data_IF_857864631608
#
_entry.id   IF_857864631608
#
_cell.length_a   1.000
_cell.length_b   1.000
_cell.length_c   1.000
_cell.angle_alpha   90.00
_cell.angle_beta   90.00
_cell.angle_gamma   90.00
#
_symmetry.space_group_name_H-M   'P 1'
#
loop_
_entity.id
_entity.type
_entity.pdbx_description
1 polymer ?
#
# COMPACT_ATOMS: atom_id res chain seq x y z
N UNK A 1 22.17 20.41 13.48
CA UNK A 1 21.93 21.15 12.41
C UNK A 1 22.31 20.92 11.22
N UNK A 2 21.43 20.70 10.70
CA UNK A 2 22.55 20.45 8.95
C UNK A 2 22.31 21.85 7.98
N UNK A 3 23.81 22.08 7.96
CA UNK A 3 24.30 23.38 7.25
C UNK A 3 24.37 22.83 5.98
N UNK A 4 23.39 23.57 5.05
CA UNK A 4 23.16 23.66 3.55
C UNK A 4 24.35 24.12 3.06
N UNK A 5 25.57 23.08 1.87
CA UNK A 5 26.42 23.52 1.77
C UNK A 5 26.21 24.82 0.66
N UNK A 6 27.75 25.50 0.74
CA UNK A 6 27.61 26.39 -0.67
C UNK A 6 27.65 26.01 -2.04
N UNK A 7 26.81 26.39 -3.00
CA UNK A 7 26.32 25.94 -4.33
C UNK A 7 25.60 26.69 -5.07
N UNK A 8 24.89 26.59 -6.12
CA UNK A 8 23.91 26.82 -7.11
C UNK A 8 22.60 26.07 -6.53
N UNK A 9 21.62 26.79 -6.46
CA UNK A 9 20.56 26.54 -6.57
C UNK A 9 19.89 27.29 -7.13
N UNK A 10 18.60 26.24 -7.88
CA UNK A 10 17.13 26.78 -8.33
C UNK A 10 16.46 28.53 -7.31
N UNK A 11 16.32 29.56 -7.99
CA UNK A 11 16.35 31.11 -7.47
C UNK A 11 14.65 30.87 -6.84
N UNK A 12 14.36 30.58 -5.42
CA UNK A 12 12.77 31.26 -5.13
C UNK A 12 12.50 32.57 -5.46
N UNK A 13 11.06 31.85 -6.92
CA UNK A 13 10.72 33.24 -7.40
C UNK A 13 11.22 33.36 -8.91
N UNK A 14 12.42 32.90 -9.35
CA UNK A 14 13.11 33.31 -10.70
C UNK A 14 12.75 32.33 -11.14
N UNK A 15 11.91 31.24 -12.69
CA UNK A 15 11.70 30.21 -13.35
C UNK A 15 13.38 30.49 -14.17
N UNK A 16 14.08 29.54 -14.12
CA UNK A 16 15.24 29.27 -14.89
C UNK A 16 16.64 29.65 -14.97
N UNK A 17 16.31 30.30 -13.41
CA UNK A 17 17.45 30.72 -13.14
C UNK A 17 18.33 29.98 -11.77
N UNK A 18 19.63 30.12 -11.55
CA UNK A 18 19.66 29.89 -10.29
C UNK A 18 20.61 30.57 -9.58
N UNK A 19 20.81 30.77 -8.02
CA UNK A 19 20.76 31.82 -7.33
C UNK A 19 22.52 30.82 -6.54
N UNK A 20 23.36 31.54 -5.99
CA UNK A 20 24.68 31.02 -5.58
C UNK A 20 23.95 31.21 -4.09
N UNK A 21 24.42 29.96 -3.31
CA UNK A 21 24.40 29.68 -1.94
C UNK A 21 25.69 29.49 -1.05
N UNK A 22 25.77 30.98 -0.29
CA UNK A 22 27.48 30.64 0.25
C UNK A 22 27.73 30.05 1.66
N UNK A 23 26.45 29.45 1.65
CA UNK A 23 26.39 28.42 3.67
C UNK A 23 25.95 29.12 4.42
N UNK A 24 25.72 30.46 4.42
CA UNK A 24 24.92 31.56 5.44
C UNK A 24 23.93 32.59 4.68
N UNK A 25 23.52 32.55 3.22
CA UNK A 25 22.58 32.91 2.83
C UNK A 25 23.14 33.10 1.13
N UNK A 26 22.00 33.71 0.59
CA UNK A 26 21.43 33.66 -1.08
C UNK A 26 22.55 35.14 -1.18
N UNK A 27 23.32 34.78 -2.21
CA UNK A 27 24.25 36.05 -3.08
C UNK A 27 23.88 37.01 -4.20
N UNK A 28 23.81 37.90 -4.41
CA UNK A 28 23.68 38.30 -6.05
C UNK A 28 24.05 37.81 -7.41
N UNK A 29 24.58 36.92 -7.10
CA UNK A 29 24.78 35.84 -7.75
C UNK A 29 24.57 35.35 -8.92
N UNK A 30 23.96 34.82 -9.92
CA UNK A 30 22.68 34.60 -10.91
C UNK A 30 23.83 33.79 -12.08
N UNK A 31 23.14 32.66 -12.43
CA UNK A 31 23.73 31.73 -13.59
C UNK A 31 22.20 31.46 -14.15
N UNK A 32 22.11 31.41 -15.51
CA UNK A 32 20.80 30.60 -16.30
C UNK A 32 20.78 28.77 -15.60
N UNK A 33 19.71 28.51 -15.46
CA UNK A 33 20.28 27.01 -15.24
C UNK A 33 20.38 26.00 -16.25
N UNK A 34 20.85 25.77 -16.27
CA UNK A 34 21.28 24.27 -17.60
C UNK A 34 19.96 23.78 -18.02
N UNK A 35 19.43 23.72 -19.82
CA UNK A 35 18.19 22.98 -19.56
C UNK A 35 18.15 21.55 -18.92
N UNK A 36 17.08 22.03 -18.93
CA UNK A 36 16.60 20.11 -17.65
C UNK A 36 16.83 19.28 -18.85
N UNK A 37 17.75 18.78 -19.39
CA UNK A 37 18.19 17.47 -19.84
C UNK A 37 17.00 16.89 -19.12
N UNK A 38 15.83 16.68 -19.78
CA UNK A 38 14.79 15.58 -19.23
C UNK A 38 15.72 14.48 -19.38
N UNK A 39 15.55 13.66 -18.53
CA UNK A 39 16.32 12.20 -18.40
C UNK A 39 15.12 11.75 -18.80
N UNK A 40 15.19 11.56 -20.18
CA UNK A 40 14.69 10.95 -21.46
C UNK A 40 14.77 9.41 -20.99
N UNK A 41 13.62 9.05 -19.47
CA UNK A 41 14.06 7.81 -18.84
C UNK A 41 15.01 6.74 -19.50
N UNK A 42 15.60 6.49 -19.20
CA UNK A 42 16.67 5.40 -19.71
C UNK A 42 16.29 4.38 -19.42
N UNK A 43 15.24 3.45 -20.77
CA UNK A 43 14.60 2.33 -21.34
C UNK A 43 15.95 2.13 -20.67
N UNK A 44 15.50 0.96 -19.54
CA UNK A 44 16.35 0.03 -18.72
C UNK A 44 16.19 -1.11 -19.81
N UNK A 45 17.63 -0.97 -20.52
CA UNK A 45 17.44 -2.24 -21.01
C UNK A 45 17.52 -3.59 -20.77
N UNK A 46 16.19 -4.16 -20.31
CA UNK A 46 16.18 -5.37 -19.88
C UNK A 46 16.74 -6.38 -20.82
N UNK A 47 18.03 -6.79 -20.40
CA UNK A 47 18.86 -8.13 -21.27
C UNK A 47 18.14 -8.84 -20.76
N UNK A 48 17.43 -9.07 -22.08
CA UNK A 48 16.42 -10.34 -22.21
C UNK A 48 17.03 -11.85 -22.38
N UNK A 49 17.68 -12.26 -20.69
CA UNK A 49 17.73 -13.50 -20.82
C UNK A 49 16.99 -14.67 -20.96
N UNK A 50 15.86 -14.96 -21.66
CA UNK A 50 15.43 -15.74 -22.16
C UNK A 50 15.76 -15.98 -23.27
N UNK A 51 16.54 -15.85 -24.36
CA UNK A 51 17.07 -16.46 -25.24
C UNK A 51 18.45 -17.40 -25.69
N UNK A 52 18.24 -18.67 -24.93
CA UNK A 52 19.76 -19.35 -24.76
C UNK A 52 19.78 -20.28 -26.16
N UNK A 53 19.15 -19.70 -27.03
CA UNK A 53 19.22 -20.44 -28.62
C UNK A 53 20.18 -20.17 -29.14
N UNK A 54 21.30 -19.46 -28.89
CA UNK A 54 22.41 -19.17 -30.25
C UNK A 54 23.68 -19.48 -29.56
N UNK A 55 24.16 -20.22 -29.66
CA UNK A 55 25.47 -20.66 -30.16
C UNK A 55 25.86 -22.08 -29.47
N UNK A 56 25.58 -23.51 -29.66
CA UNK A 56 26.39 -24.54 -29.73
C UNK A 56 25.68 -25.42 -30.63
N UNK A 57 26.13 -25.67 -31.57
CA UNK A 57 26.25 -26.70 -32.80
C UNK A 57 26.91 -27.58 -32.02
N UNK A 58 26.97 -28.43 -30.87
CA UNK A 58 27.61 -29.18 -30.54
C UNK A 58 27.69 -30.49 -30.76
N UNK A 59 28.24 -31.27 -31.42
CA UNK A 59 28.38 -32.25 -32.52
C UNK A 59 27.73 -33.75 -31.52
N UNK A 60 26.60 -34.09 -32.08
CA UNK A 60 25.65 -34.61 -31.46
C UNK A 60 26.39 -36.12 -31.26
N UNK A 61 26.32 -36.87 -30.01
CA UNK A 61 27.76 -37.83 -29.76
C UNK A 61 26.25 -39.17 -30.19
N UNK A 62 27.45 -39.97 -30.83
CA UNK A 62 26.73 -40.93 -31.52
C UNK A 62 25.93 -41.84 -30.31
N UNK A 63 25.18 -41.85 -30.18
CA UNK A 63 24.19 -42.48 -29.83
C UNK A 63 24.16 -44.19 -29.62
N UNK A 64 24.97 -44.96 -28.89
CA UNK A 64 24.93 -46.19 -29.06
C UNK A 64 23.59 -46.73 -29.06
N UNK A 65 23.19 -48.24 -29.70
CA UNK A 65 21.91 -48.70 -29.78
C UNK A 65 21.27 -48.97 -27.99
N UNK A 66 22.20 -49.26 -27.10
CA UNK A 66 21.50 -49.41 -26.17
C UNK A 66 21.10 -47.92 -25.25
N UNK A 67 21.72 -46.73 -25.58
CA UNK A 67 21.03 -45.72 -25.05
C UNK A 67 19.65 -45.40 -25.80
N UNK A 68 19.07 -45.70 -27.06
CA UNK A 68 17.69 -45.51 -27.29
C UNK A 68 16.92 -47.04 -27.10
N UNK A 69 17.09 -47.82 -26.29
CA UNK A 69 16.33 -48.84 -25.59
C UNK A 69 15.73 -48.27 -24.73
N UNK A 70 16.73 -47.65 -23.80
CA UNK A 70 16.50 -46.79 -22.35
C UNK A 70 15.61 -46.01 -22.28
N UNK A 71 16.27 -45.08 -23.44
CA UNK A 71 15.25 -43.78 -23.89
C UNK A 71 13.82 -44.29 -24.03
N UNK A 72 13.54 -45.31 -24.84
CA UNK A 72 12.09 -46.14 -25.55
C UNK A 72 11.35 -46.38 -24.47
N UNK A 73 12.51 -46.91 -23.31
CA UNK A 73 11.50 -47.94 -21.98
C UNK A 73 11.04 -46.84 -20.80
N UNK A 74 12.03 -45.60 -20.68
CA UNK A 74 11.68 -44.29 -20.06
C UNK A 74 10.30 -43.72 -20.63
N UNK A 75 10.23 -43.53 -21.93
CA UNK A 75 9.31 -42.80 -22.61
C UNK A 75 7.90 -43.62 -22.37
N UNK A 76 8.36 -44.89 -22.78
CA UNK A 76 7.10 -45.98 -22.65
C UNK A 76 6.87 -45.83 -21.43
N UNK A 77 7.07 -46.13 -20.25
CA UNK A 77 6.83 -45.86 -18.90
C UNK A 77 6.35 -44.36 -18.47
N UNK A 78 6.55 -43.42 -19.04
CA UNK A 78 6.17 -42.28 -19.03
C UNK A 78 4.34 -42.08 -19.64
N UNK A 79 4.59 -42.66 -20.64
CA UNK A 79 3.30 -42.93 -21.30
C UNK A 79 2.05 -43.62 -20.89
N UNK A 80 2.26 -44.65 -19.93
CA UNK A 80 1.89 -45.74 -19.46
C UNK A 80 1.38 -44.76 -18.48
N UNK A 81 2.06 -44.08 -17.70
CA UNK A 81 1.78 -43.15 -15.98
C UNK A 81 0.94 -41.93 -16.60
N UNK A 82 0.86 -40.92 -17.82
CA UNK A 82 -0.04 -40.28 -17.95
C UNK A 82 -1.11 -40.59 -18.85
N UNK A 83 -1.40 -42.14 -19.38
CA UNK A 83 -2.26 -42.48 -19.34
C UNK A 83 -3.38 -43.25 -18.29
N UNK A 84 -2.91 -43.35 -17.20
CA UNK A 84 -3.57 -43.71 -16.01
C UNK A 84 -3.92 -42.74 -14.47
N UNK A 85 -3.86 -41.02 -15.73
CA UNK A 85 -4.87 -40.24 -15.49
C UNK A 85 -4.31 -39.90 -13.83
N UNK A 86 -3.02 -40.27 -13.48
CA UNK A 86 -2.89 -40.34 -11.63
C UNK A 86 -1.77 -39.03 -11.88
N UNK A 87 -1.69 -37.82 -12.46
CA UNK A 87 -0.66 -36.88 -12.42
C UNK A 87 -0.74 -36.38 -11.04
N UNK A 88 0.19 -36.86 -9.81
CA UNK A 88 0.46 -36.69 -8.84
C UNK A 88 1.02 -35.10 -8.73
N UNK A 89 0.05 -34.16 -9.34
CA UNK A 89 0.23 -33.17 -9.04
C UNK A 89 0.62 -32.36 -7.68
N UNK A 90 1.57 -33.07 -6.79
CA UNK A 90 1.79 -32.69 -5.45
C UNK A 90 2.61 -31.63 -5.04
N UNK A 91 3.40 -31.19 -5.33
CA UNK A 91 4.30 -30.23 -5.29
C UNK A 91 3.78 -28.77 -5.70
N UNK A 92 3.27 -27.92 -6.71
CA UNK A 92 3.29 -27.15 -7.07
C UNK A 92 1.91 -25.93 -6.85
N UNK A 93 1.49 -26.73 -5.98
CA UNK A 93 0.10 -26.36 -5.55
C UNK A 93 0.11 -25.29 -4.12
N UNK A 94 1.60 -25.08 -3.79
CA UNK A 94 2.10 -24.19 -2.42
C UNK A 94 2.41 -22.90 -3.26
N UNK A 95 2.81 -22.06 -4.53
CA UNK A 95 3.02 -21.06 -5.24
C UNK A 95 2.25 -20.69 -6.03
N UNK A 96 1.41 -21.41 -6.81
CA UNK A 96 0.84 -20.49 -7.76
C UNK A 96 -0.85 -21.07 -7.85
N UNK A 97 -1.39 -21.35 -6.74
CA UNK A 97 -2.61 -20.89 -6.86
C UNK A 97 -3.35 -19.38 -6.24
N UNK A 98 -4.05 -18.98 -7.66
CA UNK A 98 -4.32 -17.42 -7.79
C UNK A 98 -5.37 -17.20 -7.21
N UNK A 99 -6.03 -18.34 -6.26
CA UNK A 99 -6.97 -18.03 -5.26
C UNK A 99 -6.65 -17.80 -3.66
N UNK A 100 -5.25 -18.34 -3.57
CA UNK A 100 -5.15 -18.36 -1.97
C UNK A 100 -4.41 -17.22 -1.57
N UNK A 101 -3.24 -16.48 -2.60
CA UNK A 101 -2.61 -15.33 -2.92
C UNK A 101 -3.76 -14.33 -2.82
N UNK A 102 -4.24 -13.55 -3.39
CA UNK A 102 -5.45 -12.53 -3.15
C UNK A 102 -5.86 -11.91 -1.70
N UNK A 103 -5.99 -13.22 -1.35
CA UNK A 103 -6.98 -13.29 0.35
C UNK A 103 -6.02 -12.83 1.30
N UNK A 104 -4.12 -13.45 1.18
CA UNK A 104 -3.55 -12.77 1.79
C UNK A 104 -3.35 -11.95 1.67
N UNK A 105 -3.23 -11.07 0.71
CA UNK A 105 -2.38 -9.66 -0.12
C UNK A 105 -3.57 -8.66 0.94
N UNK A 106 -4.96 -9.13 0.55
CA UNK A 106 -5.81 -8.29 1.24
C UNK A 106 -5.99 -7.93 3.18
N UNK A 107 -5.74 -8.65 3.12
CA UNK A 107 -5.31 -9.01 4.92
C UNK A 107 -3.73 -7.98 5.18
N UNK A 108 -3.26 -8.32 4.87
CA UNK A 108 -2.12 -7.42 5.06
C UNK A 108 -1.91 -5.85 4.45
N UNK A 109 -2.46 -6.14 3.45
CA UNK A 109 -3.09 -4.81 3.29
C UNK A 109 -3.62 -3.64 3.70
N UNK A 110 -5.21 -4.32 4.47
CA UNK A 110 -6.24 -4.07 5.53
C UNK A 110 -5.20 -3.72 6.63
N UNK A 111 -4.29 -4.55 7.20
CA UNK A 111 -3.92 -4.39 8.45
C UNK A 111 -2.84 -3.54 8.50
N UNK A 112 -1.91 -3.57 7.49
CA UNK A 112 -0.95 -2.08 7.12
C UNK A 112 -1.40 -0.33 7.21
N UNK A 113 -2.73 -0.69 6.52
CA UNK A 113 -3.94 0.41 6.57
C UNK A 113 -4.21 1.15 7.42
N UNK A 114 -4.52 -0.02 8.64
CA UNK A 114 -4.97 0.46 9.73
C UNK A 114 -3.81 0.79 10.45
N UNK A 115 -3.14 0.07 11.00
CA UNK A 115 -1.58 0.84 11.69
C UNK A 115 -1.07 1.91 10.91
N UNK A 116 -0.78 2.42 9.56
CA UNK A 116 -0.83 3.46 9.17
C UNK A 116 -1.62 5.29 8.71
N UNK A 117 -2.87 4.60 8.57
CA UNK A 117 -3.83 5.47 8.77
C UNK A 117 -4.22 6.06 10.75
N UNK A 118 -4.26 4.22 11.22
CA UNK A 118 -4.55 4.72 12.59
C UNK A 118 -3.73 5.35 13.39
N UNK A 119 -2.09 5.22 13.53
CA UNK A 119 -1.46 6.47 13.66
C UNK A 119 -0.90 7.34 13.08
N UNK A 120 -1.30 7.76 11.75
CA UNK A 120 -1.75 9.19 11.17
C UNK A 120 -2.84 9.68 12.13
N UNK A 121 -4.34 9.40 12.24
CA UNK A 121 -5.34 10.20 12.47
C UNK A 121 -4.86 10.17 14.14
N UNK A 122 -4.44 9.27 14.90
CA UNK A 122 -4.04 9.69 16.06
C UNK A 122 -3.16 10.93 16.24
N UNK A 123 -2.03 10.94 15.50
CA UNK A 123 -1.02 12.40 15.43
C UNK A 123 -1.72 13.26 15.19
N UNK A 124 -2.57 13.02 14.00
CA UNK A 124 -3.80 14.18 13.08
C UNK A 124 -4.33 15.09 14.48
N UNK A 125 -4.90 14.19 15.42
CA UNK A 125 -5.95 14.78 16.49
C UNK A 125 -5.25 15.28 17.54
N UNK A 126 -3.96 14.78 17.89
CA UNK A 126 -2.61 15.39 18.73
C UNK A 126 -3.09 17.26 19.11
N UNK A 127 -2.51 17.32 17.89
CA UNK A 127 -3.04 18.78 17.63
C UNK A 127 -4.42 19.29 18.11
N UNK A 128 -5.00 18.65 18.06
CA UNK A 128 -6.58 19.12 18.23
C UNK A 128 -6.79 19.20 19.84
N UNK A 129 -6.74 18.35 20.67
CA UNK A 129 -7.05 18.55 21.97
C UNK A 129 -6.15 19.59 22.48
N UNK A 130 -7.19 20.17 23.45
CA UNK A 130 -6.47 21.10 24.51
C UNK A 130 -4.99 20.97 25.07
N UNK A 131 -3.73 20.84 25.04
CA UNK A 131 -2.72 20.48 26.23
C UNK A 131 -3.08 21.31 27.42
N UNK A 132 -2.65 20.47 28.25
CA UNK A 132 -2.58 20.92 29.56
C UNK A 132 -1.63 22.31 29.87
N UNK A 133 -2.80 23.02 30.48
CA UNK A 133 -2.20 24.41 30.99
C UNK A 133 -3.08 25.08 29.48
N UNK A 134 -3.59 25.52 28.40
CA UNK A 134 -4.14 25.61 27.42
C UNK A 134 -5.65 25.87 27.68
N UNK A 135 -6.21 26.58 27.76
CA UNK A 135 -7.76 27.37 27.56
C UNK A 135 -8.70 27.60 26.69
N UNK A 136 -9.53 26.87 26.36
CA UNK A 136 -10.78 27.57 24.97
C UNK A 136 -11.50 28.89 25.48
N UNK A 137 -10.92 29.34 24.40
CA UNK A 137 -12.11 30.38 24.80
C UNK A 137 -12.77 30.72 22.56
N UNK A 138 -13.90 31.32 22.60
CA UNK A 138 -13.87 31.80 21.58
C UNK A 138 -13.89 33.35 20.36
N UNK A 139 -13.15 33.46 19.78
CA UNK A 139 -12.42 34.27 18.65
C UNK A 139 -14.25 34.83 17.95
N UNK A 140 -13.54 35.81 17.54
CA UNK A 140 -14.68 36.22 15.92
C UNK A 140 -14.43 36.98 15.15
N UNK A 141 -13.97 36.28 13.72
CA UNK A 141 -13.35 36.16 12.48
C UNK A 141 -13.23 37.87 12.24
N UNK A 142 -12.64 38.18 12.33
CA UNK A 142 -12.51 39.58 11.88
C UNK A 142 -12.17 40.07 10.45
N UNK A 143 -11.33 39.68 9.45
CA UNK A 143 -11.43 39.23 8.11
C UNK A 143 -10.85 37.62 8.13
N UNK A 144 -10.86 37.41 6.79
CA UNK A 144 -10.45 36.46 6.03
C UNK A 144 -9.31 36.70 4.82
N UNK A 145 -7.97 35.95 4.99
CA UNK A 145 -7.24 36.31 4.30
C UNK A 145 -7.21 35.27 2.97
N UNK A 146 -7.51 35.24 1.69
CA UNK A 146 -6.86 34.61 0.52
C UNK A 146 -6.35 34.04 -0.43
N UNK A 147 -5.38 33.30 -0.21
CA UNK A 147 -4.17 33.14 -1.28
C UNK A 147 -4.30 33.12 -2.58
N UNK A 148 -3.04 32.95 -3.56
CA UNK A 148 -3.44 33.14 -4.83
C UNK A 148 -4.17 31.56 -5.18
N UNK A 149 -4.11 30.31 -4.63
CA UNK A 149 -4.86 29.66 -4.75
C UNK A 149 -6.20 29.11 -4.70
N UNK A 150 -6.50 30.56 -4.09
CA UNK A 150 -8.02 30.98 -3.97
C UNK A 150 -8.46 30.15 -2.47
N UNK A 151 -7.43 29.26 -1.63
CA UNK A 151 -7.54 29.18 -0.17
C UNK A 151 -7.28 30.15 0.50
N UNK A 152 -8.61 29.89 1.53
CA UNK A 152 -8.81 31.01 2.56
C UNK A 152 -8.34 30.28 4.35
N UNK A 153 -7.75 31.54 4.83
CA UNK A 153 -7.63 31.29 6.58
C UNK A 153 -8.16 32.77 6.89
N UNK A 154 -8.86 32.64 7.99
CA UNK A 154 -9.68 33.25 8.78
C UNK A 154 -8.53 33.95 9.71
N UNK A 155 -9.02 35.52 9.94
CA UNK A 155 -7.94 36.29 10.82
C UNK A 155 -9.19 36.30 12.11
N UNK A 156 -8.98 35.98 13.48
CA UNK A 156 -9.76 36.00 13.88
C UNK A 156 -8.96 36.72 15.27
N UNK A 157 -10.02 38.05 16.22
CA UNK A 157 -9.65 38.29 17.06
C UNK A 157 -9.96 37.79 18.47
N UNK A 158 -9.33 37.73 19.39
CA UNK A 158 -9.52 37.29 20.65
C UNK A 158 -9.26 38.28 21.69
N UNK A 159 -10.37 38.64 22.92
CA UNK A 159 -10.42 39.44 24.04
C UNK A 159 -9.87 38.49 24.98
N UNK A 160 -8.49 38.79 25.68
CA UNK A 160 -8.12 38.33 26.90
C UNK A 160 -7.65 39.56 27.95
N UNK A 161 -8.43 39.83 28.99
CA UNK A 161 -8.25 40.70 29.94
C UNK A 161 -8.08 41.72 29.31
N UNK A 162 -9.35 42.66 28.47
CA UNK A 162 -9.54 43.52 27.80
C UNK A 162 -8.29 44.21 26.92
N UNK A 163 -7.10 43.05 26.63
CA UNK A 163 -6.96 42.90 25.11
C UNK A 163 -7.28 42.24 24.20
N UNK A 164 -7.10 42.76 22.95
CA UNK A 164 -7.28 42.18 21.60
C UNK A 164 -5.81 41.56 21.03
N UNK A 165 -6.13 40.19 20.66
CA UNK A 165 -4.96 39.42 20.36
C UNK A 165 -5.79 39.21 18.49
N UNK A 166 -4.73 39.38 17.84
CA UNK A 166 -5.31 39.09 16.38
C UNK A 166 -5.08 37.00 16.26
N UNK A 167 -5.68 36.02 16.31
CA UNK A 167 -4.96 35.06 15.72
C UNK A 167 -5.32 34.42 14.10
N UNK A 168 -4.31 34.34 13.62
CA UNK A 168 -4.33 33.79 12.13
C UNK A 168 -4.25 31.95 12.30
N UNK A 169 -4.94 31.43 11.50
CA UNK A 169 -4.95 29.75 11.73
C UNK A 169 -3.90 29.62 10.40
N UNK A 170 -3.64 28.52 10.26
CA UNK A 170 -2.36 27.88 9.41
C UNK A 170 -3.11 27.40 8.12
N UNK A 171 -4.79 26.82 8.82
CA UNK A 171 -5.71 25.56 7.99
C UNK A 171 -5.79 26.59 6.91
N UNK A 172 -6.05 26.18 6.22
CA UNK A 172 -6.50 26.61 4.82
C UNK A 172 -7.99 25.93 4.31
N UNK A 173 -8.71 26.90 4.14
CA UNK A 173 -9.84 25.60 3.71
C UNK A 173 -10.60 25.85 2.34
N UNK A 174 -10.78 24.79 1.83
CA UNK A 174 -11.56 25.02 0.29
C UNK A 174 -12.99 24.18 0.21
N UNK A 175 -13.94 24.34 -0.13
CA UNK A 175 -14.36 25.82 -0.73
C UNK A 175 -14.49 27.00 0.97
N UNK A 176 -13.98 27.80 0.21
CA UNK A 176 -14.03 28.96 1.16
C UNK A 176 -15.54 29.62 2.17
N UNK A 177 -15.76 28.89 3.02
CA UNK A 177 -17.54 29.13 3.27
C UNK A 177 -17.42 30.20 4.62
N UNK A 178 -16.36 30.44 4.82
CA UNK A 178 -16.79 31.15 6.57
C UNK A 178 -16.54 33.12 6.47
N UNK A 179 -17.26 33.52 7.02
CA UNK A 179 -17.47 34.79 6.75
C UNK A 179 -17.47 35.64 8.08
N UNK A 180 -17.02 36.73 7.68
CA UNK A 180 -16.26 37.95 9.01
C UNK A 180 -17.68 37.75 9.90
N UNK A 181 -17.60 37.80 11.10
CA UNK A 181 -18.53 37.76 12.56
C UNK A 181 -18.91 36.18 13.41
N UNK A 182 -18.19 35.13 12.18
CA UNK A 182 -18.15 33.92 12.19
C UNK A 182 -17.80 33.81 13.50
N UNK A 183 -18.29 32.57 14.99
CA UNK A 183 -17.51 32.35 16.31
C UNK A 183 -16.43 31.00 15.65
N UNK A 184 -15.30 31.28 16.33
CA UNK A 184 -14.53 30.00 16.36
C UNK A 184 -13.82 30.20 17.27
N UNK A 185 -13.72 28.27 18.07
CA UNK A 185 -12.72 27.85 19.42
C UNK A 185 -11.47 28.53 19.06
N UNK A 186 -10.78 28.77 20.41
CA UNK A 186 -9.55 29.01 20.01
C UNK A 186 -8.87 28.41 21.33
N UNK A 187 -7.36 27.85 21.58
CA UNK A 187 -6.92 27.11 22.26
C UNK A 187 -5.62 28.32 22.17
N UNK A 188 -5.57 28.48 23.66
CA UNK A 188 -4.00 29.52 23.96
C UNK A 188 -3.83 29.20 25.32
N UNK A 189 -2.65 29.57 25.88
CA UNK A 189 -2.33 29.69 26.70
C UNK A 189 -1.79 31.09 27.99
N UNK A 190 -2.91 30.83 29.04
CA UNK A 190 -3.05 32.27 29.81
C UNK A 190 -1.21 32.95 30.03
N UNK A 191 -0.29 32.50 30.52
CA UNK A 191 0.97 32.82 30.38
C UNK A 191 1.45 33.22 28.89
N UNK A 192 1.30 32.72 27.73
CA UNK A 192 1.45 33.57 26.65
C UNK A 192 0.60 33.20 25.49
N UNK A 193 -0.59 34.21 25.49
CA UNK A 193 -1.27 34.27 24.50
C UNK A 193 -1.26 34.42 23.36
N UNK A 194 -0.40 35.49 22.88
CA UNK A 194 0.15 35.89 21.42
C UNK A 194 1.17 34.89 20.86
N UNK A 195 1.93 34.25 21.47
CA UNK A 195 2.80 33.08 20.99
C UNK A 195 1.53 31.63 21.03
N UNK A 196 0.60 31.47 21.47
CA UNK A 196 0.50 30.03 21.38
C UNK A 196 -1.36 29.97 21.47
N UNK A 197 -1.86 31.23 21.31
CA UNK A 197 -3.16 31.13 20.28
C UNK A 197 -3.65 30.38 19.27
N UNK A 198 -4.17 29.34 19.25
CA UNK A 198 -4.50 28.51 18.12
C UNK A 198 -5.80 28.28 17.79
N UNK A 199 -6.29 28.05 16.40
CA UNK A 199 -7.87 27.55 16.23
C UNK A 199 -8.23 26.35 16.61
N UNK A 200 -9.00 25.81 17.28
CA UNK A 200 -9.85 24.20 17.71
C UNK A 200 -10.00 24.13 15.87
N UNK A 201 -9.10 22.54 15.81
CA UNK A 201 -9.65 22.24 14.32
C UNK A 201 -11.11 22.05 14.48
N UNK A 202 -11.74 22.63 13.50
CA UNK A 202 -13.26 22.34 12.80
C UNK A 202 -13.54 20.90 13.11
N UNK A 203 -14.62 20.83 14.01
CA UNK A 203 -15.32 19.60 14.31
C UNK A 203 -15.77 18.72 12.67
N UNK A 204 -15.40 19.04 11.48
CA UNK A 204 -16.06 18.64 10.31
C UNK A 204 -15.45 17.36 9.97
N UNK A 205 -14.17 17.30 10.21
CA UNK A 205 -13.67 16.10 9.76
C UNK A 205 -13.37 14.69 10.91
N UNK A 206 -13.05 15.27 12.03
CA UNK A 206 -13.22 14.34 13.47
C UNK A 206 -14.39 13.57 12.98
N UNK A 207 -15.33 13.13 12.35
CA UNK A 207 -16.22 11.72 12.11
C UNK A 207 -15.76 11.43 11.06
N UNK A 208 -15.39 11.58 9.59
CA UNK A 208 -14.64 11.30 8.61
C UNK A 208 -13.61 10.37 9.30
N UNK A 209 -12.78 10.92 9.46
CA UNK A 209 -11.06 10.69 10.31
C UNK A 209 -11.06 9.21 11.21
N UNK A 210 -11.87 9.49 12.31
CA UNK A 210 -13.07 8.22 12.94
C UNK A 210 -13.39 7.18 12.17
N UNK A 211 -14.04 7.39 10.89
CA UNK A 211 -14.71 6.11 10.43
C UNK A 211 -13.64 5.68 9.30
N UNK A 212 -12.11 6.38 8.76
CA UNK A 212 -11.73 5.77 8.35
C UNK A 212 -10.34 4.44 8.50
N UNK A 213 -10.49 3.83 9.89
CA UNK A 213 -10.06 2.48 10.34
C UNK A 213 -11.36 1.78 10.49
N UNK A 214 -12.31 2.29 10.32
CA UNK A 214 -13.64 0.83 10.18
C UNK A 214 -13.94 0.57 8.69
N UNK A 215 -13.15 1.53 7.58
CA UNK A 215 -13.41 1.04 6.79
C UNK A 215 -11.93 0.12 5.93
N UNK A 216 -11.13 -0.14 6.85
CA UNK A 216 -10.27 -0.96 7.29
C UNK A 216 -10.11 -2.55 7.65
N UNK A 217 -11.18 -2.29 8.65
CA UNK A 217 -11.41 -3.43 9.17
C UNK A 217 -12.43 -4.19 8.54
N UNK A 218 -13.45 -3.38 7.39
CA UNK A 218 -13.96 -4.08 6.44
C UNK A 218 -13.70 -4.61 5.68
N UNK A 219 -12.30 -4.36 5.23
CA UNK A 219 -12.00 -5.02 4.02
C UNK A 219 -11.28 -6.35 4.96
N UNK A 220 -10.73 -6.26 5.94
CA UNK A 220 -9.90 -6.97 6.33
C UNK A 220 -10.76 -8.42 7.08
N UNK A 221 -12.18 -8.28 7.44
CA UNK A 221 -13.23 -9.20 7.52
C UNK A 221 -13.32 -9.71 6.04
N UNK A 222 -14.15 -8.69 5.04
CA UNK A 222 -14.47 -9.65 4.08
C UNK A 222 -13.31 -10.44 3.46
N UNK A 223 -12.07 -9.95 3.53
CA UNK A 223 -11.01 -11.13 3.21
C UNK A 223 -10.91 -12.24 4.10
N UNK A 224 -11.14 -11.95 5.69
CA UNK A 224 -11.18 -13.44 6.20
C UNK A 224 -12.33 -14.06 6.06
N UNK A 225 -13.44 -13.36 5.84
CA UNK A 225 -14.63 -14.41 5.67
C UNK A 225 -14.23 -15.52 4.07
N UNK A 226 -13.97 -14.32 3.12
CA UNK A 226 -13.67 -14.85 1.89
C UNK A 226 -12.68 -16.48 2.11
N UNK A 227 -11.78 -15.98 2.76
CA UNK A 227 -10.57 -17.36 3.12
C UNK A 227 -11.14 -18.46 3.83
N UNK A 228 -11.89 -17.83 4.80
CA UNK A 228 -13.13 -19.03 5.46
C UNK A 228 -13.80 -19.74 4.33
N UNK A 229 -14.25 -19.25 4.02
CA UNK A 229 -15.36 -20.39 2.41
C UNK A 229 -14.17 -20.79 1.50
N UNK A 230 -13.24 -20.38 1.68
CA UNK A 230 -11.81 -21.13 0.53
C UNK A 230 -11.70 -22.05 1.12
N UNK A 231 -11.31 -22.71 2.46
CA UNK A 231 -10.41 -23.04 3.38
C UNK A 231 -11.70 -24.26 3.54
N UNK A 232 -13.11 -23.88 3.68
CA UNK A 232 -14.09 -24.59 3.76
C UNK A 232 -14.66 -25.72 2.49
N UNK A 233 -14.64 -25.29 1.54
CA UNK A 233 -14.91 -26.14 0.09
C UNK A 233 -13.79 -27.15 -0.46
N UNK A 234 -12.19 -26.57 -0.13
CA UNK A 234 -11.56 -27.34 -0.02
C UNK A 234 -11.28 -28.75 0.66
N UNK A 235 -11.73 -28.32 2.66
CA UNK A 235 -11.42 -29.39 2.79
C UNK A 235 -12.59 -30.35 2.46
N UNK A 236 -14.05 -29.67 2.47
CA UNK A 236 -15.28 -31.05 1.53
C UNK A 236 -15.21 -31.62 0.47
N UNK A 237 -14.32 -30.74 -0.42
CA UNK A 237 -13.73 -31.69 -1.77
C UNK A 237 -12.90 -32.70 -1.16
N UNK A 238 -11.17 -32.57 -0.66
CA UNK A 238 -10.66 -33.95 0.29
C UNK A 238 -11.73 -34.81 0.46
N UNK A 239 -12.65 -34.05 1.80
CA UNK A 239 -13.45 -35.05 2.12
C UNK A 239 -14.42 -36.30 1.30
N UNK A 240 -14.51 -35.68 0.26
CA UNK A 240 -15.46 -36.20 -1.19
C UNK A 240 -14.79 -37.49 -1.51
N UNK A 241 -13.53 -36.79 -2.07
CA UNK A 241 -12.67 -37.63 -2.81
C UNK A 241 -11.76 -38.63 -1.94
N UNK A 242 -11.69 -38.74 -1.03
CA UNK A 242 -11.82 -40.13 0.13
C UNK A 242 -12.57 -40.73 0.75
N UNK A 243 -14.09 -40.33 0.47
CA UNK A 243 -15.33 -41.27 0.61
C UNK A 243 -15.03 -42.26 -0.57
N UNK A 244 -14.67 -41.36 -2.40
CA UNK A 244 -14.55 -41.84 -3.47
C UNK A 244 -13.75 -43.06 -3.07
N UNK A 245 -12.94 -42.45 -2.93
CA UNK A 245 -11.32 -43.59 -2.60
C UNK A 245 -11.58 -45.04 -1.99
N UNK A 246 -12.40 -44.38 -0.50
CA UNK A 246 -12.30 -45.76 -0.08
C UNK A 246 -13.67 -46.31 -0.15
N UNK A 247 -14.51 -45.96 -1.12
CA UNK A 247 -15.63 -47.02 -1.95
C UNK A 247 -15.51 -47.60 -2.95
N UNK A 248 -14.55 -46.89 -3.92
CA UNK A 248 -13.51 -47.45 -4.97
C UNK A 248 -12.59 -48.62 -4.67
N UNK A 249 -11.66 -48.54 -3.75
CA UNK A 249 -11.23 -49.21 -3.26
C UNK A 249 -11.66 -50.70 -2.66
N UNK A 250 -12.85 -50.75 -2.25
CA UNK A 250 -14.26 -51.49 -1.48
C UNK A 250 -14.47 -52.55 -2.62
N UNK A 251 -14.89 -52.04 -3.85
CA UNK A 251 -15.29 -52.60 -5.23
C UNK A 251 -13.97 -53.43 -5.55
N UNK A 252 -12.96 -53.18 -5.95
CA UNK A 252 -11.93 -54.10 -6.53
C UNK A 252 -11.09 -54.89 -5.76
N UNK A 253 -11.18 -55.09 -4.51
CA UNK A 253 -11.54 -55.81 -3.48
C UNK A 253 -12.15 -57.26 -3.52
N UNK A 254 -13.45 -57.33 -3.85
CA UNK A 254 -14.66 -58.03 -4.10
C UNK A 254 -14.56 -58.81 -5.28
N UNK A 255 -13.99 -58.12 -6.15
CA UNK A 255 -14.13 -59.38 -7.90
C UNK A 255 -12.85 -60.21 -7.61
N UNK A 256 -12.02 -60.40 -7.06
CA UNK A 256 -10.54 -61.17 -6.56
C UNK A 256 -10.96 -62.33 -6.38
N UNK A 257 -11.95 -62.94 -5.90
CA UNK A 257 -12.05 -64.36 -5.57
C UNK A 257 -12.97 -65.33 -6.32
N UNK A 258 -13.39 -64.96 -7.78
CA UNK A 258 -14.30 -66.05 -8.26
C UNK A 258 -13.56 -66.58 -9.20
N UNK A 259 -12.26 -66.76 -9.56
CA UNK A 259 -11.94 -67.40 -10.71
C UNK A 259 -11.01 -68.48 -10.51
N UNK A 260 -10.69 -68.99 -9.24
CA UNK A 260 -10.17 -70.64 -9.43
C UNK A 260 -10.92 -71.40 -9.27
N UNK A 261 -12.29 -71.58 -9.43
CA UNK A 261 -13.26 -72.86 -9.06
C UNK A 261 -13.77 -73.12 -10.51
N UNK A 262 -13.27 -74.07 -11.39
CA UNK A 262 -13.93 -74.80 -11.69
C UNK A 262 -13.10 -75.51 -12.97
N UNK A 263 -12.32 -76.56 -12.79
CA UNK A 263 -11.35 -77.49 -13.71
C UNK A 263 -11.63 -78.99 -13.19
N UNK A 264 -12.63 -79.30 -13.33
CA UNK A 264 -12.89 -80.79 -12.92
C UNK A 264 -14.23 -81.31 -14.44
#
# INVERSE_FOLDING_TARGET
MSTTPAGWYPAPNEEGLARWWDGNGWTEHRSPLPPTVEAKATETHTVDWQNPHLGATAAEPLRTPHDREREAREAAEEKAAREEGFVAQGSDIVHNSPGVSGSLIGIIFGVTWIILVGGFVGNATDGLDQRPGEVAAVATIASVTTDDDGSCAPVGTLSVDEKDYQVTTDVFTLPCSIEAGQKIDVLYNPEDVAQTAHVKAVPSFAPVLTLLPFIGWVIVCASAWTLALRIRTAAGGIALVRRLYTAAKHRIGRGRIDLDGTGA
#
